data_IF_468282240878
#
_entry.id   IF_468282240878
#
_cell.length_a   1.000
_cell.length_b   1.000
_cell.length_c   1.000
_cell.angle_alpha   90.00
_cell.angle_beta   90.00
_cell.angle_gamma   90.00
#
_symmetry.space_group_name_H-M   'P 1'
#
loop_
_entity.id
_entity.type
_entity.pdbx_description
1 polymer ?
#
# COMPACT_ATOMS: atom_id res chain seq x y z
N UNK A 1 -19.24 -15.54 4.23
CA UNK A 1 -19.54 -16.43 5.49
C UNK A 1 -18.91 -15.29 6.22
N UNK A 2 -18.59 -15.66 7.93
CA UNK A 2 -18.28 -15.27 9.35
C UNK A 2 -16.54 -15.21 8.50
N UNK A 3 -16.49 -16.37 8.04
CA UNK A 3 -14.95 -16.57 7.86
C UNK A 3 -14.30 -15.11 7.11
N UNK A 4 -14.98 -15.33 5.88
CA UNK A 4 -14.33 -13.55 5.18
C UNK A 4 -14.74 -12.60 5.73
N UNK A 5 -15.51 -12.12 6.27
CA UNK A 5 -15.57 -10.74 7.06
C UNK A 5 -14.47 -11.23 7.87
N UNK A 6 -13.94 -12.02 8.53
CA UNK A 6 -13.09 -12.32 9.64
C UNK A 6 -11.85 -11.87 9.34
N UNK A 7 -11.24 -12.15 8.04
CA UNK A 7 -10.29 -11.92 6.99
C UNK A 7 -9.72 -10.46 6.45
N UNK A 8 -11.49 -9.86 6.21
CA UNK A 8 -11.43 -8.71 5.67
C UNK A 8 -11.17 -7.91 6.92
N UNK A 9 -11.60 -7.62 8.09
CA UNK A 9 -11.15 -7.58 9.27
C UNK A 9 -9.92 -7.39 9.30
N UNK A 10 -9.03 -8.33 9.59
CA UNK A 10 -7.56 -8.39 9.63
C UNK A 10 -6.72 -8.14 9.21
N UNK A 11 -7.06 -7.77 7.62
CA UNK A 11 -6.42 -6.84 7.05
C UNK A 11 -6.46 -4.97 7.01
N UNK A 12 -8.01 -4.84 7.41
CA UNK A 12 -7.83 -3.21 8.26
C UNK A 12 -7.00 -3.33 9.25
N UNK A 13 -7.26 -4.19 10.41
CA UNK A 13 -7.24 -3.86 11.56
C UNK A 13 -5.54 -4.16 11.40
N UNK A 14 -4.12 -4.67 10.28
CA UNK A 14 -3.18 -5.06 10.32
C UNK A 14 -2.70 -3.28 9.25
N UNK A 15 -3.24 -2.69 8.79
CA UNK A 15 -3.26 -1.54 8.66
C UNK A 15 -3.37 -0.35 9.31
N UNK A 16 -4.11 -0.45 9.95
CA UNK A 16 -4.59 0.47 11.13
C UNK A 16 -3.52 0.67 12.62
N UNK A 17 -2.87 -0.55 12.49
CA UNK A 17 -1.77 -0.70 13.55
C UNK A 17 -0.93 -0.47 13.65
N UNK A 18 -0.36 0.12 12.37
CA UNK A 18 0.88 0.95 12.11
C UNK A 18 0.53 1.98 12.96
N UNK A 19 -0.28 2.68 12.81
CA UNK A 19 -0.52 4.15 13.03
C UNK A 19 -0.05 4.69 13.98
N UNK A 20 0.40 3.79 15.60
CA UNK A 20 0.77 4.23 17.22
C UNK A 20 2.08 4.07 16.49
N UNK A 21 2.79 3.62 16.09
CA UNK A 21 4.36 3.63 15.92
C UNK A 21 4.47 4.22 14.99
N UNK A 22 3.87 5.10 13.79
CA UNK A 22 4.24 6.07 12.92
C UNK A 22 4.29 6.97 13.73
N UNK A 23 3.33 7.51 14.93
CA UNK A 23 3.38 8.62 15.91
C UNK A 23 4.88 8.45 17.06
N UNK A 24 5.39 7.15 16.89
CA UNK A 24 6.91 7.36 17.88
C UNK A 24 7.93 7.65 17.02
N UNK A 25 7.88 7.31 15.69
CA UNK A 25 8.96 7.55 15.01
C UNK A 25 8.79 8.95 14.37
N UNK A 26 7.79 9.82 14.10
CA UNK A 26 7.36 10.80 13.51
C UNK A 26 6.85 11.94 14.43
N UNK A 27 7.57 12.94 15.09
CA UNK A 27 7.31 13.35 16.05
C UNK A 27 6.68 14.79 15.60
N UNK A 28 6.38 15.41 13.93
CA UNK A 28 5.72 15.55 13.46
C UNK A 28 4.50 15.42 12.76
N UNK A 29 3.95 14.15 13.27
CA UNK A 29 2.55 13.55 13.18
C UNK A 29 2.24 14.40 14.16
N UNK A 30 2.80 15.08 15.69
CA UNK A 30 2.46 15.63 16.67
C UNK A 30 2.09 17.07 16.37
N UNK A 31 2.54 17.38 15.55
CA UNK A 31 2.37 19.08 15.43
C UNK A 31 3.46 19.53 15.59
N UNK A 32 4.95 18.18 15.81
CA UNK A 32 6.25 18.58 16.39
C UNK A 32 7.46 19.01 15.51
N UNK A 33 6.97 20.32 14.30
CA UNK A 33 8.30 20.66 13.58
C UNK A 33 8.46 21.44 12.59
N UNK A 34 8.55 21.56 11.90
CA UNK A 34 8.26 22.77 10.24
C UNK A 34 6.60 22.66 9.62
N UNK A 35 6.59 23.67 9.14
CA UNK A 35 5.27 22.68 8.25
C UNK A 35 5.19 21.81 7.21
N UNK A 36 6.55 21.94 6.89
CA UNK A 36 7.49 20.79 5.48
C UNK A 36 7.26 19.82 6.05
N UNK A 37 7.78 19.68 7.24
CA UNK A 37 7.83 18.14 7.54
C UNK A 37 6.82 17.69 7.65
N UNK A 38 5.50 18.34 8.43
CA UNK A 38 4.74 17.67 8.90
C UNK A 38 3.66 17.45 7.72
N UNK A 39 4.04 18.57 6.68
CA UNK A 39 2.89 18.25 4.94
C UNK A 39 3.57 17.08 4.74
N UNK A 40 4.61 17.33 4.43
CA UNK A 40 5.47 15.63 3.87
C UNK A 40 5.24 14.56 4.73
N UNK A 41 5.29 14.32 6.07
CA UNK A 41 4.92 13.11 6.54
C UNK A 41 3.39 12.68 6.82
N UNK A 42 2.53 13.89 6.36
CA UNK A 42 1.19 13.81 6.23
C UNK A 42 0.72 12.39 5.12
N UNK A 43 1.49 13.33 3.64
CA UNK A 43 1.22 12.44 2.61
C UNK A 43 1.83 11.61 2.50
N UNK A 44 3.34 11.05 2.92
CA UNK A 44 3.82 10.07 2.45
C UNK A 44 3.18 8.78 3.65
N UNK A 45 3.17 9.43 4.65
CA UNK A 45 2.36 8.43 5.48
C UNK A 45 0.80 8.00 5.02
N UNK A 46 0.50 8.81 4.54
CA UNK A 46 -1.25 8.83 3.51
C UNK A 46 -1.07 7.39 2.46
N UNK A 47 -0.03 7.72 1.91
CA UNK A 47 0.18 7.04 0.84
C UNK A 47 0.67 5.82 1.14
N UNK A 48 1.38 5.94 2.17
CA UNK A 48 2.01 4.15 2.79
C UNK A 48 0.64 3.78 3.14
N UNK A 49 0.09 3.97 4.26
CA UNK A 49 -1.24 3.11 4.25
C UNK A 49 -1.86 2.70 3.20
N UNK A 50 -1.94 3.39 2.06
CA UNK A 50 -3.01 3.19 0.66
C UNK A 50 -2.56 2.07 0.60
N UNK A 51 -0.81 2.05 0.07
CA UNK A 51 -0.09 0.91 -0.18
C UNK A 51 -0.53 -0.13 1.03
N UNK A 52 -0.02 0.23 1.52
CA UNK A 52 -0.52 -1.43 2.90
C UNK A 52 -1.52 -1.99 2.76
N UNK A 53 -2.83 -1.18 2.88
CA UNK A 53 -4.07 -1.79 2.35
C UNK A 53 -3.92 -2.70 0.95
N UNK A 54 -3.53 -1.73 -0.02
CA UNK A 54 -3.40 -2.24 -1.97
C UNK A 54 -3.07 -3.85 -1.58
N UNK A 55 -1.71 -3.91 -1.06
CA UNK A 55 -0.66 -4.60 -0.59
C UNK A 55 -1.58 -6.01 0.06
N UNK A 56 -2.84 -5.84 1.31
CA UNK A 56 -2.87 -6.51 1.98
C UNK A 56 -4.27 -7.54 1.19
N UNK A 57 -4.39 -6.32 0.53
CA UNK A 57 -6.54 -6.52 0.05
C UNK A 57 -5.74 -7.73 -1.22
N UNK A 58 -4.62 -6.88 -1.91
CA UNK A 58 -4.21 -7.63 -3.89
C UNK A 58 -4.66 -7.03 -4.32
N UNK A 59 -5.44 -5.67 -4.27
CA UNK A 59 -6.40 -4.81 -5.41
C UNK A 59 -5.95 -3.47 -5.19
N UNK A 60 -5.20 -2.80 -6.60
CA UNK A 60 -5.13 -1.48 -6.34
C UNK A 60 -6.34 -0.41 -7.73
N UNK A 61 -5.80 -0.72 -8.55
CA UNK A 61 -6.17 -0.57 -9.97
C UNK A 61 -7.03 -1.79 -10.16
N UNK A 62 -6.44 -2.73 -10.17
CA UNK A 62 -6.96 -4.22 -10.58
C UNK A 62 -6.43 -5.38 -10.10
N UNK A 63 -6.82 -6.32 -10.13
CA UNK A 63 -6.06 -7.59 -8.85
C UNK A 63 -4.67 -7.68 -9.34
N UNK A 64 -3.77 -7.46 -7.90
CA UNK A 64 -2.81 -7.70 -7.48
C UNK A 64 -1.76 -9.07 -8.08
N UNK A 65 -0.80 -9.31 -8.58
CA UNK A 65 -0.03 -9.77 -9.00
C UNK A 65 0.65 -10.26 -7.33
N UNK A 66 1.02 -11.55 -6.66
CA UNK A 66 2.07 -11.81 -5.39
C UNK A 66 3.44 -10.49 -5.72
N UNK A 67 3.73 -10.49 -6.83
CA UNK A 67 5.21 -9.41 -7.22
C UNK A 67 4.72 -7.88 -6.69
N UNK A 68 3.28 -7.78 -7.11
CA UNK A 68 2.76 -6.68 -7.23
C UNK A 68 2.28 -6.06 -5.91
N UNK A 69 2.10 -7.43 -4.41
CA UNK A 69 1.14 -6.97 -3.61
C UNK A 69 2.69 -7.25 -2.27
N UNK A 70 3.87 -7.49 -3.00
CA UNK A 70 5.61 -7.13 -2.14
C UNK A 70 5.89 -5.86 -2.66
N UNK A 71 5.22 -5.51 -3.81
CA UNK A 71 5.96 -3.68 -4.07
C UNK A 71 5.55 -3.00 -2.98
N UNK A 72 4.00 -3.28 -3.06
CA UNK A 72 3.25 -1.95 -2.41
C UNK A 72 3.49 -2.36 -0.94
N UNK A 73 3.37 -3.51 -0.23
CA UNK A 73 3.95 -3.91 1.59
C UNK A 73 5.52 -2.96 1.77
N UNK A 74 6.19 -3.32 0.58
CA UNK A 74 7.44 -2.73 0.46
C UNK A 74 7.58 -1.45 0.47
N UNK A 75 6.89 -0.58 -0.37
CA UNK A 75 6.54 0.75 -0.86
C UNK A 75 6.24 0.99 0.25
N UNK A 76 4.79 0.95 1.31
CA UNK A 76 4.11 1.01 2.06
C UNK A 76 4.99 1.45 3.74
N UNK A 77 6.04 0.36 3.70
CA UNK A 77 6.78 0.20 4.98
C UNK A 77 8.09 1.63 5.00
N UNK A 78 8.56 1.93 3.50
CA UNK A 78 9.76 2.55 3.05
C UNK A 78 8.85 4.00 3.30
N UNK A 79 7.45 4.44 3.23
CA UNK A 79 6.77 5.62 3.24
C UNK A 79 6.36 6.14 4.37
N UNK A 80 5.73 4.98 5.55
CA UNK A 80 5.94 5.12 6.39
C UNK A 80 7.28 5.60 7.42
N UNK A 81 8.40 4.96 7.29
CA UNK A 81 9.65 5.09 7.58
C UNK A 81 9.99 7.05 7.56
N UNK A 82 9.73 7.75 8.40
CA UNK A 82 10.51 9.30 8.14
C UNK A 82 11.49 9.56 7.35
N UNK A 83 11.66 9.78 6.13
CA UNK A 83 13.02 9.89 5.80
C UNK A 83 13.07 10.71 4.18
N UNK A 84 13.78 10.88 3.54
CA UNK A 84 13.34 11.81 2.50
C UNK A 84 14.01 10.60 1.82
N UNK A 85 15.10 10.07 2.06
CA UNK A 85 15.16 9.01 0.63
C UNK A 85 14.71 7.56 1.08
N UNK A 86 14.46 7.34 2.16
CA UNK A 86 13.01 6.19 2.29
C UNK A 86 11.61 6.46 1.41
N UNK A 87 11.65 7.60 1.37
CA UNK A 87 10.30 8.67 0.47
C UNK A 87 10.29 8.06 -0.91
N UNK A 88 11.37 8.28 -1.32
CA UNK A 88 11.71 8.47 -2.90
C UNK A 88 11.82 6.77 -2.89
N UNK A 89 12.34 6.27 -2.76
CA UNK A 89 12.62 4.95 -2.77
C UNK A 89 11.05 4.22 -2.57
N UNK A 90 10.30 4.94 -2.30
CA UNK A 90 8.82 3.74 -1.60
C UNK A 90 7.96 4.49 -2.80
N UNK A 91 8.00 6.01 -3.10
CA UNK A 91 7.32 6.19 -4.13
C UNK A 91 7.66 5.31 -5.64
N UNK A 92 9.20 5.26 -5.27
CA UNK A 92 9.34 4.59 -6.75
C UNK A 92 9.21 2.91 -7.18
N UNK A 93 8.63 2.49 -6.23
CA UNK A 93 8.20 0.87 -5.68
C UNK A 93 6.80 0.96 -6.18
N UNK A 94 6.38 2.36 -5.64
CA UNK A 94 4.69 2.35 -5.37
C UNK A 94 4.53 2.42 -7.13
N UNK A 95 5.21 3.66 -7.49
CA UNK A 95 4.90 3.30 -9.15
C UNK A 95 5.34 2.25 -9.94
N UNK A 96 6.49 1.80 -9.72
CA UNK A 96 6.69 0.15 -10.49
C UNK A 96 5.88 -0.88 -10.32
N UNK A 97 4.98 -0.77 -9.07
CA UNK A 97 3.96 -1.75 -8.55
C UNK A 97 2.39 -1.02 -9.53
N UNK A 98 2.51 0.04 -9.69
CA UNK A 98 1.27 0.57 -10.48
C UNK A 98 1.59 0.62 -12.09
N UNK A 99 2.52 0.71 -12.71
CA UNK A 99 3.06 0.85 -13.81
C UNK A 99 3.03 -0.88 -14.58
N UNK A 100 3.07 -1.71 -13.55
CA UNK A 100 3.23 -3.11 -13.62
C UNK A 100 1.57 -3.90 -14.17
N UNK A 101 0.40 -3.26 -13.11
CA UNK A 101 -0.77 -3.30 -13.05
C UNK A 101 -1.37 -2.72 -14.28
N UNK A 102 -0.74 -1.33 -14.69
CA UNK A 102 -1.00 -0.64 -15.68
C UNK A 102 -1.02 -1.38 -17.21
N UNK A 103 0.34 -1.93 -17.01
CA UNK A 103 1.24 -2.46 -18.57
C UNK A 103 0.38 -3.82 -18.84
N UNK A 104 0.51 -4.19 -17.56
CA UNK A 104 -0.17 -5.90 -17.95
C UNK A 104 -1.21 -6.21 -18.56
N UNK A 105 -1.01 -7.03 -19.88
CA UNK A 105 -2.49 -7.12 -20.58
C UNK A 105 -3.61 -7.82 -19.74
N UNK A 106 -4.97 -7.51 -20.59
CA UNK A 106 -6.03 -8.00 -19.55
C UNK A 106 -5.94 -9.48 -19.48
N UNK A 107 -6.21 -10.16 -18.91
CA UNK A 107 -6.08 -11.97 -18.79
C UNK A 107 -7.02 -12.37 -19.84
N UNK A 108 -6.30 -13.34 -20.58
CA UNK A 108 -6.82 -13.88 -21.71
C UNK A 108 -8.24 -14.61 -21.17
N UNK A 109 -9.25 -14.31 -21.89
CA UNK A 109 -10.51 -14.53 -21.41
C UNK A 109 -10.29 -16.23 -22.13
N UNK A 110 -10.16 -17.41 -21.45
CA UNK A 110 -10.48 -18.51 -21.87
C UNK A 110 -11.69 -18.41 -22.66
N UNK A 111 -12.03 -18.83 -23.63
CA UNK A 111 -13.58 -19.39 -24.32
C UNK A 111 -13.71 -20.14 -23.67
N UNK A 112 -14.86 -20.14 -23.24
CA UNK A 112 -15.88 -20.75 -22.18
C UNK A 112 -16.19 -22.11 -23.38
N UNK A 113 -15.39 -23.67 -23.10
CA UNK A 113 -15.40 -24.46 -23.72
C UNK A 113 -16.67 -24.76 -24.49
N UNK A 114 -17.11 -24.57 -25.69
CA UNK A 114 -18.48 -24.70 -26.02
C UNK A 114 -18.88 -26.63 -25.30
N UNK A 115 -18.94 -26.44 -24.34
CA UNK A 115 -19.57 -28.12 -23.95
C UNK A 115 -20.35 -29.01 -24.85
N UNK A 116 -20.17 -30.44 -25.30
CA UNK A 116 -20.99 -30.96 -25.78
C UNK A 116 -22.87 -31.09 -24.83
#
# INVERSE_FOLDING_TARGET
SLWGAGVQALKFAAAGFIVPFFFVYSPALLFQGTWTEIGSVLVTGTVGVIALAAGLEGQFLRAATWIERGLFIAAAFLLIDPGFTTDVIGFVLLAIGLGLQKLRPAPVAVPERAGP
#
